data_IF_560460115966
#
_entry.id   IF_560460115966
#
_cell.length_a   1.000
_cell.length_b   1.000
_cell.length_c   1.000
_cell.angle_alpha   90.00
_cell.angle_beta   90.00
_cell.angle_gamma   90.00
#
_symmetry.space_group_name_H-M   'P 1'
#
loop_
_entity.id
_entity.type
_entity.pdbx_description
1 polymer ?
#
# COMPACT_ATOMS: atom_id res chain seq x y z
N UNK A 1 -11.91 6.43 18.00
CA UNK A 1 -10.77 5.53 17.94
C UNK A 1 -10.63 5.24 16.14
N UNK A 2 -11.20 4.80 15.79
CA UNK A 2 -10.82 4.79 13.97
C UNK A 2 -10.59 6.13 13.72
N UNK A 3 -11.57 7.36 14.26
CA UNK A 3 -11.08 8.55 13.06
C UNK A 3 -9.51 8.72 13.38
N UNK A 4 -8.84 8.56 14.53
CA UNK A 4 -7.84 8.72 14.56
C UNK A 4 -6.84 8.21 14.41
N UNK A 5 -6.96 6.59 13.95
CA UNK A 5 -6.34 5.77 13.30
C UNK A 5 -5.99 6.15 11.95
N UNK A 6 -7.35 6.13 11.13
CA UNK A 6 -7.40 7.24 9.95
C UNK A 6 -5.87 8.58 10.27
N UNK A 7 -6.30 9.54 10.32
CA UNK A 7 -5.78 10.67 10.85
C UNK A 7 -3.71 10.46 10.59
N UNK A 8 -3.62 9.37 11.76
CA UNK A 8 -2.22 8.72 11.73
C UNK A 8 -1.86 7.97 10.57
N UNK A 9 -2.24 6.89 10.03
CA UNK A 9 -2.62 6.55 8.53
C UNK A 9 -2.46 7.44 7.28
N UNK A 10 -3.21 8.62 7.62
CA UNK A 10 -2.42 9.80 6.35
C UNK A 10 -1.48 10.21 6.73
N UNK A 11 -1.16 10.43 7.88
CA UNK A 11 0.21 10.90 8.05
C UNK A 11 1.75 10.25 7.70
N UNK A 12 1.30 8.70 8.27
CA UNK A 12 2.49 7.85 7.29
C UNK A 12 2.54 7.56 6.00
N UNK A 13 1.54 7.68 5.66
CA UNK A 13 1.33 7.42 3.99
C UNK A 13 1.63 8.73 3.36
N UNK A 14 1.61 10.10 3.61
CA UNK A 14 2.72 11.36 4.01
C UNK A 14 4.10 11.19 3.82
N UNK A 15 4.49 10.44 4.95
CA UNK A 15 6.01 10.10 4.76
C UNK A 15 6.32 9.55 4.05
N UNK A 16 5.87 8.34 3.81
CA UNK A 16 6.05 7.28 2.80
C UNK A 16 6.49 7.69 1.29
N UNK A 17 5.70 8.71 1.10
CA UNK A 17 6.10 9.57 -0.02
C UNK A 17 7.05 10.41 -0.41
N UNK A 18 7.36 11.18 0.71
CA UNK A 18 8.25 12.18 0.75
C UNK A 18 10.10 11.11 1.22
N UNK A 19 9.49 10.01 1.99
CA UNK A 19 10.69 8.79 2.18
C UNK A 19 10.76 7.83 0.33
N UNK A 20 10.01 7.97 -0.59
CA UNK A 20 9.90 7.28 -1.61
C UNK A 20 10.52 8.23 -2.83
N UNK A 21 10.12 9.50 -2.85
CA UNK A 21 10.75 11.07 -3.42
C UNK A 21 12.66 10.87 -2.97
N UNK A 22 12.84 10.90 -1.79
CA UNK A 22 14.78 11.02 -1.19
C UNK A 22 14.98 10.23 -0.90
N UNK A 23 14.77 9.06 -1.34
CA UNK A 23 15.03 8.24 -1.11
C UNK A 23 15.85 7.47 0.78
N UNK A 24 15.23 7.79 1.52
CA UNK A 24 15.06 7.29 3.12
C UNK A 24 15.23 5.88 3.42
N UNK A 25 15.83 5.76 3.99
CA UNK A 25 16.06 4.50 4.69
C UNK A 25 15.17 4.37 5.56
N UNK A 26 14.23 5.16 6.22
CA UNK A 26 13.51 4.98 7.03
C UNK A 26 11.75 4.31 6.09
N UNK A 27 12.10 4.08 4.53
CA UNK A 27 10.56 3.58 3.88
C UNK A 27 10.21 2.44 4.45
N UNK A 28 11.17 1.47 5.13
CA UNK A 28 10.50 0.14 5.33
C UNK A 28 10.29 0.19 6.49
N UNK A 29 10.21 0.84 8.14
CA UNK A 29 9.83 1.54 9.06
C UNK A 29 8.35 1.98 8.65
N UNK A 30 7.86 3.00 8.44
CA UNK A 30 7.27 3.85 7.58
C UNK A 30 6.07 2.73 6.82
N UNK A 31 6.43 1.38 6.20
CA UNK A 31 5.34 0.43 5.89
C UNK A 31 4.75 -0.78 6.84
N UNK A 32 6.04 -0.91 7.43
CA UNK A 32 5.70 -1.20 9.43
C UNK A 32 5.12 -0.61 9.92
N UNK A 33 5.05 0.38 10.51
CA UNK A 33 3.90 1.57 10.55
C UNK A 33 2.71 1.45 9.61
N UNK A 34 2.46 1.63 8.64
CA UNK A 34 1.40 1.74 8.38
C UNK A 34 0.85 0.33 8.05
N UNK A 35 0.96 -1.03 8.29
CA UNK A 35 0.60 -2.20 8.52
C UNK A 35 -0.18 -2.33 9.88
N UNK A 36 0.56 -2.07 10.90
CA UNK A 36 0.29 -1.97 12.53
C UNK A 36 -0.78 -1.22 12.00
N UNK A 37 -0.97 0.12 12.06
CA UNK A 37 -1.94 1.03 11.99
C UNK A 37 -3.61 0.34 10.97
N UNK A 38 -3.46 -0.72 9.80
CA UNK A 38 -4.14 -1.12 9.20
C UNK A 38 -4.84 -2.30 10.03
N UNK A 39 -4.07 -3.05 10.87
CA UNK A 39 -4.34 -4.43 11.29
C UNK A 39 -4.95 -3.62 12.80
N UNK A 40 -5.05 -2.79 13.07
CA UNK A 40 -5.90 -2.14 14.19
C UNK A 40 -7.15 -1.53 14.02
N UNK A 41 -7.05 -1.05 13.11
CA UNK A 41 -8.31 -0.61 11.91
C UNK A 41 -9.32 -2.24 11.63
N UNK A 42 -8.88 -3.01 11.77
CA UNK A 42 -9.50 -4.27 11.38
C UNK A 42 -9.66 -4.74 12.63
N UNK A 43 -9.24 -4.30 13.94
CA UNK A 43 -9.48 -4.74 14.85
C UNK A 43 -10.79 -4.01 15.55
N UNK A 44 -10.47 -2.68 15.04
CA UNK A 44 -11.95 -1.61 15.26
C UNK A 44 -12.88 -1.75 14.76
N UNK A 45 -12.75 -2.45 13.51
CA UNK A 45 -14.44 -2.72 12.76
C UNK A 45 -14.93 -3.98 13.00
N UNK A 46 -14.24 -4.90 13.49
CA UNK A 46 -14.60 -6.01 14.05
C UNK A 46 -15.05 -6.03 15.73
N UNK A 47 -15.09 -5.17 16.42
CA UNK A 47 -15.06 -4.87 17.79
C UNK A 47 -16.55 -3.47 16.94
N UNK A 48 -16.64 -3.37 16.16
CA UNK A 48 -17.73 -2.41 15.51
C UNK A 48 -19.40 -3.10 15.21
N UNK A 49 -18.87 -4.13 14.44
CA UNK A 49 -19.39 -5.25 14.30
C UNK A 49 -19.86 -6.14 15.59
N UNK A 50 -18.94 -6.62 16.43
CA UNK A 50 -19.64 -7.24 17.58
C UNK A 50 -20.72 -6.77 18.62
N UNK A 51 -20.18 -4.86 18.58
CA UNK A 51 -21.31 -4.09 19.12
C UNK A 51 -22.51 -3.67 18.13
N UNK A 52 -22.50 -3.86 17.01
CA UNK A 52 -23.86 -3.59 16.49
C UNK A 52 -24.91 -5.11 16.76
N UNK A 53 -24.13 -6.17 16.58
CA UNK A 53 -25.09 -7.54 17.01
C UNK A 53 -25.10 -7.17 18.30
N UNK A 54 -24.49 -7.30 18.97
CA UNK A 54 -24.89 -7.32 20.29
C UNK A 54 -26.11 -6.47 20.65
N UNK A 55 -26.26 -4.98 19.98
CA UNK A 55 -27.75 -3.86 20.29
C UNK A 55 -28.40 -4.67 19.70
N UNK A 56 -28.65 -5.41 18.10
CA UNK A 56 -29.33 -5.38 17.66
C UNK A 56 -30.26 -6.95 18.23
N UNK A 57 -29.42 -7.97 19.00
CA UNK A 57 -29.46 -9.10 19.97
C UNK A 57 -30.75 -8.61 21.45
N UNK A 58 -30.55 -6.76 22.11
CA UNK A 58 -31.26 -6.62 22.97
C UNK A 58 -31.93 -5.67 22.60
N UNK A 59 -32.24 -5.40 21.21
CA UNK A 59 -33.55 -4.73 20.76
C UNK A 59 -35.04 -5.63 20.35
N UNK A 60 -36.02 -5.37 20.45
CA UNK A 60 -37.33 -6.29 20.49
C UNK A 60 -37.56 -7.33 19.18
N UNK A 61 -37.96 -8.72 19.40
CA UNK A 61 -37.71 -9.49 18.61
C UNK A 61 -38.72 -9.45 17.04
N UNK A 62 -37.33 -8.89 16.38
CA UNK A 62 -38.04 -8.66 14.96
C UNK A 62 -37.18 -7.38 14.40
N UNK A 63 -35.92 -6.87 14.83
CA UNK A 63 -34.86 -6.15 14.57
C UNK A 63 -33.86 -6.59 14.13
N UNK A 64 -33.92 -7.19 12.93
CA UNK A 64 -32.73 -7.34 11.96
C UNK A 64 -31.89 -6.55 11.69
N UNK A 65 -31.07 -5.53 12.73
CA UNK A 65 -30.01 -4.24 12.51
C UNK A 65 -28.69 -5.24 11.67
N UNK A 66 -28.37 -5.48 10.85
CA UNK A 66 -27.32 -5.58 10.14
C UNK A 66 -25.83 -4.56 10.26
N UNK A 67 -26.51 -3.22 10.02
CA UNK A 67 -25.97 -2.44 9.99
C UNK A 67 -26.00 -1.43 11.17
N UNK A 68 -24.62 -0.29 11.69
CA UNK A 68 -25.24 0.93 12.39
C UNK A 68 -25.98 1.97 12.16
N UNK A 69 -26.41 1.70 10.65
CA UNK A 69 -27.31 3.28 9.96
C UNK A 69 -28.92 2.32 10.46
N UNK A 70 -29.08 0.82 10.87
CA UNK A 70 -29.72 0.24 11.52
C UNK A 70 -30.46 0.72 12.49
N UNK A 71 -29.75 0.83 13.44
CA UNK A 71 -29.26 1.67 14.39
C UNK A 71 -30.39 2.70 14.87
N UNK A 72 -29.64 3.65 13.58
CA UNK A 72 -29.86 4.69 13.47
C UNK A 72 -31.41 5.35 14.33
N UNK A 73 -32.16 4.71 13.64
CA UNK A 73 -33.87 5.55 14.13
C UNK A 73 -33.83 5.20 15.58
N UNK A 74 -33.53 3.87 16.15
CA UNK A 74 -33.47 3.67 17.38
C UNK A 74 -32.95 4.29 18.84
N UNK A 75 -31.68 4.92 18.09
CA UNK A 75 -31.39 5.91 18.87
C UNK A 75 -32.02 7.62 19.11
N UNK A 76 -31.58 8.03 20.27
CA UNK A 76 -31.98 9.70 20.54
C UNK A 76 -31.25 10.60 19.47
N UNK A 77 -32.03 11.72 18.85
CA UNK A 77 -31.76 11.83 17.76
C UNK A 77 -30.41 13.06 18.05
N UNK A 78 -30.05 13.28 19.17
CA UNK A 78 -28.79 13.77 19.29
C UNK A 78 -27.63 12.90 18.81
N UNK A 79 -27.61 11.60 19.45
CA UNK A 79 -26.72 10.79 19.24
C UNK A 79 -26.38 10.53 18.49
N UNK A 80 -27.81 10.20 17.26
CA UNK A 80 -28.10 9.93 16.33
C UNK A 80 -27.25 10.59 15.07
N UNK A 81 -27.85 12.17 15.86
CA UNK A 81 -26.79 12.94 14.48
C UNK A 81 -25.57 12.81 14.94
N UNK A 82 -24.58 12.94 15.94
CA UNK A 82 -23.04 12.80 16.35
C UNK A 82 -22.49 11.20 16.12
N UNK A 83 -23.36 10.09 15.94
CA UNK A 83 -22.61 9.20 15.20
C UNK A 83 -22.51 8.94 13.82
N UNK A 84 -23.54 9.56 13.04
CA UNK A 84 -23.78 10.04 11.62
C UNK A 84 -22.48 10.34 11.12
N UNK A 85 -22.30 12.11 11.94
CA UNK A 85 -21.09 13.07 11.69
C UNK A 85 -19.87 12.51 11.82
N UNK A 86 -19.63 11.52 12.71
CA UNK A 86 -18.97 10.34 12.99
C UNK A 86 -18.16 9.53 11.61
N UNK A 87 -19.10 9.02 11.26
CA UNK A 87 -19.47 8.04 10.20
C UNK A 87 -19.01 8.40 8.72
N UNK A 88 -19.84 9.40 8.94
CA UNK A 88 -19.23 10.81 7.76
C UNK A 88 -17.62 11.05 7.71
N UNK A 89 -17.24 11.69 9.04
CA UNK A 89 -15.63 11.87 8.73
C UNK A 89 -15.08 10.63 8.95
N UNK A 90 -15.26 9.59 9.05
CA UNK A 90 -14.28 8.26 9.17
C UNK A 90 -14.50 8.21 8.05
N UNK A 91 -15.60 7.93 6.69
CA UNK A 91 -15.53 7.63 5.61
C UNK A 91 -14.74 8.63 4.28
N UNK A 92 -15.09 10.25 4.79
CA UNK A 92 -13.87 11.39 4.22
C UNK A 92 -12.62 10.70 4.36
N UNK A 93 -12.05 10.91 5.81
CA UNK A 93 -11.08 10.12 5.96
C UNK A 93 -10.21 9.02 4.96
N UNK A 94 -10.74 7.80 5.17
CA UNK A 94 -11.00 6.39 4.50
C UNK A 94 -10.54 6.82 3.09
N UNK A 95 -11.42 7.80 2.32
CA UNK A 95 -11.07 7.97 0.95
C UNK A 95 -9.93 8.85 0.55
N UNK A 96 -9.58 9.51 1.44
CA UNK A 96 -8.47 10.69 1.24
C UNK A 96 -7.05 9.30 1.38
N UNK A 97 -7.32 8.37 2.44
CA UNK A 97 -6.43 7.86 2.87
C UNK A 97 -6.06 6.68 1.37
N UNK A 98 -6.96 6.13 0.78
CA UNK A 98 -6.94 5.50 -0.49
C UNK A 98 -6.35 5.76 -1.25
N UNK A 99 -6.92 7.53 -1.47
CA UNK A 99 -6.46 8.19 -2.67
C UNK A 99 -5.22 8.21 -2.45
N UNK A 100 -4.49 8.81 -1.31
CA UNK A 100 -2.93 9.28 -1.16
C UNK A 100 -2.21 7.86 -1.47
N UNK A 101 -3.17 6.62 -0.83
CA UNK A 101 -1.96 5.60 -0.87
C UNK A 101 -1.58 4.99 -2.36
N UNK A 102 -3.18 5.33 -3.59
CA UNK A 102 -2.99 4.77 -4.87
C UNK A 102 -1.95 6.02 -5.44
N UNK A 103 -1.29 6.97 -5.53
CA UNK A 103 -0.68 8.30 -5.44
C UNK A 103 0.78 7.25 -5.51
N UNK A 104 0.58 7.19 -4.38
CA UNK A 104 2.54 6.64 -4.06
C UNK A 104 2.52 5.50 -4.37
N UNK A 105 1.46 4.22 -4.31
CA UNK A 105 2.27 2.96 -5.42
C UNK A 105 2.39 3.33 -6.69
N UNK A 106 1.26 4.54 -7.77
CA UNK A 106 2.17 4.55 -9.00
C UNK A 106 3.29 5.46 -8.79
N UNK A 107 3.17 6.35 -7.81
CA UNK A 107 4.83 6.94 -7.68
C UNK A 107 6.30 5.53 -7.38
N UNK A 108 6.10 4.78 -7.04
CA UNK A 108 6.99 3.79 -6.43
C UNK A 108 7.09 3.08 -7.81
N UNK A 109 5.99 2.53 -8.20
CA UNK A 109 6.15 2.06 -10.01
C UNK A 109 7.06 2.68 -10.76
N UNK A 110 6.86 4.17 -11.02
CA UNK A 110 7.71 4.56 -11.66
C UNK A 110 8.76 4.99 -11.29
N UNK A 111 9.31 5.09 -10.27
CA UNK A 111 10.60 4.91 -9.46
C UNK A 111 11.37 3.88 -9.66
N UNK A 112 11.02 2.58 -9.51
CA UNK A 112 11.17 1.25 -9.95
C UNK A 112 11.52 0.92 -11.43
N UNK A 113 10.97 1.53 -12.16
CA UNK A 113 10.68 1.68 -13.72
C UNK A 113 12.19 2.53 -13.96
N UNK A 114 12.56 3.76 -13.33
CA UNK A 114 13.63 4.60 -13.59
C UNK A 114 15.21 3.21 -13.09
N UNK A 115 14.64 2.47 -11.93
CA UNK A 115 15.58 1.85 -11.80
C UNK A 115 16.01 0.79 -12.46
N UNK A 116 15.01 0.37 -13.17
CA UNK A 116 15.32 -0.75 -14.28
C UNK A 116 15.67 -0.44 -15.31
N UNK A 117 15.29 0.49 -15.76
CA UNK A 117 15.88 1.55 -16.82
C UNK A 117 17.70 1.84 -16.47
N UNK A 118 18.22 2.42 -15.14
CA UNK A 118 19.30 2.72 -14.90
C UNK A 118 19.97 1.19 -14.60
N UNK A 119 19.75 0.24 -14.37
CA UNK A 119 20.40 -1.16 -14.78
C UNK A 119 20.48 -1.85 -16.08
N UNK A 120 19.12 -1.68 -16.56
CA UNK A 120 19.82 -1.63 -18.45
C UNK A 120 20.71 -1.23 -19.03
N UNK A 121 20.91 0.25 -18.37
CA UNK A 121 22.01 1.02 -19.16
C UNK A 121 23.43 0.47 -18.37
N UNK A 122 23.72 0.56 -17.42
CA UNK A 122 24.93 -0.01 -16.84
C UNK A 122 24.84 -1.02 -17.51
N UNK A 123 23.80 -2.43 -17.93
CA UNK A 123 24.73 -4.01 -18.19
C UNK A 123 25.16 -3.52 -19.57
N UNK A 124 24.19 -2.71 -20.23
CA UNK A 124 24.52 -2.61 -21.70
C UNK A 124 26.19 -1.45 -21.80
N UNK A 125 26.29 -0.89 -20.88
CA UNK A 125 27.60 -0.35 -21.16
C UNK A 125 29.08 -0.86 -20.73
N UNK A 126 28.48 -2.59 -19.77
CA UNK A 126 29.90 -3.01 -19.15
C UNK A 126 29.41 -4.29 -20.75
N UNK A 127 28.98 -4.19 -21.68
CA UNK A 127 29.17 -5.36 -22.64
C UNK A 127 30.80 -4.80 -23.20
N UNK A 128 31.48 -5.61 -23.58
CA UNK A 128 32.42 -5.55 -24.36
C UNK A 128 32.79 -4.46 -25.24
N UNK A 129 32.84 -3.82 -26.07
CA UNK A 129 32.70 -3.42 -27.48
C UNK A 129 33.40 -4.00 -28.35
N UNK A 130 32.21 -4.58 -29.24
CA UNK A 130 32.73 -5.40 -30.80
C UNK A 130 34.12 -5.17 -31.30
N UNK A 131 34.97 -5.18 -30.65
CA UNK A 131 36.24 -4.60 -30.99
C UNK A 131 36.42 -4.92 -32.88
N UNK A 132 36.61 -3.28 -33.30
CA UNK A 132 36.55 -3.52 -34.80
C UNK A 132 37.32 -4.41 -35.70
N UNK A 133 36.67 -5.80 -35.79
CA UNK A 133 37.67 -7.06 -36.54
C UNK A 133 37.89 -6.70 -38.03
N UNK A 134 39.45 -6.82 -38.37
CA UNK A 134 39.56 -6.45 -39.45
C UNK A 134 38.98 -7.32 -40.16
N UNK A 135 38.25 -7.39 -41.48
CA UNK A 135 37.63 -8.42 -42.34
C UNK A 135 39.28 -9.61 -42.98
N UNK A 136 39.66 -10.40 -42.28
CA UNK A 136 40.64 -11.20 -43.07
C UNK A 136 41.34 -12.48 -41.96
N UNK A 137 40.89 -12.44 -40.20
CA UNK A 137 41.46 -12.99 -38.93
C UNK A 137 40.32 -13.95 -38.59
N UNK A 138 39.96 -14.89 -39.26
CA UNK A 138 38.91 -15.67 -38.47
C UNK A 138 39.57 -16.70 -37.79
N UNK A 139 40.10 -16.95 -36.90
CA UNK A 139 40.55 -17.90 -35.63
C UNK A 139 39.52 -19.34 -35.50
N UNK A 140 39.89 -20.85 -35.85
CA UNK A 140 39.11 -21.62 -35.66
C UNK A 140 38.55 -21.54 -34.00
N UNK A 141 37.00 -21.71 -34.07
CA UNK A 141 36.11 -21.77 -33.17
C UNK A 141 37.02 -22.77 -31.92
N UNK A 142 37.44 -22.18 -31.28
CA UNK A 142 38.22 -23.02 -30.00
C UNK A 142 36.68 -22.37 -29.23
N UNK A 143 36.24 -23.61 -28.68
CA UNK A 143 35.28 -23.25 -26.96
C UNK A 143 35.85 -23.15 -26.23
N UNK A 144 36.00 -21.38 -26.03
CA UNK A 144 36.34 -21.09 -25.13
C UNK A 144 34.74 -21.49 -23.63
N UNK A 145 35.86 -22.29 -23.02
CA UNK A 145 35.06 -22.68 -21.57
C UNK A 145 33.93 -21.46 -21.06
N UNK A 146 32.99 -22.36 -20.98
CA UNK A 146 31.31 -21.39 -20.50
C UNK A 146 32.07 -21.01 -18.84
N UNK A 147 31.90 -19.96 -19.23
CA UNK A 147 31.69 -18.83 -17.59
C UNK A 147 30.74 -19.12 -17.44
N UNK A 148 30.31 -19.86 -16.07
CA UNK A 148 28.95 -20.86 -15.75
C UNK A 148 28.61 -20.03 -14.84
N UNK A 149 27.55 -19.53 -15.76
CA UNK A 149 26.74 -18.66 -15.06
C UNK A 149 24.93 -19.05 -15.99
N UNK A 150 24.58 -20.16 -14.99
CA UNK A 150 23.17 -20.57 -15.09
C UNK A 150 22.16 -20.00 -14.74
N UNK A 151 21.80 -19.55 -16.14
CA UNK A 151 20.46 -18.38 -16.01
C UNK A 151 19.39 -19.89 -15.81
N UNK A 152 19.17 -20.00 -14.79
CA UNK A 152 17.95 -20.95 -14.78
C UNK A 152 16.58 -20.07 -14.93
N UNK A 153 16.06 -20.23 -15.98
CA UNK A 153 14.16 -20.10 -16.43
C UNK A 153 13.77 -20.95 -15.77
#
# INVERSE_FOLDING_TARGET
>A
RQFRVLQNLIEITHKEREAILNQQDSLMRLVEEKEALLDQLGILEDDRRHLVQEISLGLQPGCDADSLKDLLPHLQKEQSMRIERLVEGITTLAGESRELNSANHALALVRLDWVKAAQWFLAGSVQPEVDYRPPGNAPALKDSGGWGIEVRA
#
